data_IF_911247478584
#
_entry.id   IF_911247478584
#
_cell.length_a   1.000
_cell.length_b   1.000
_cell.length_c   1.000
_cell.angle_alpha   90.00
_cell.angle_beta   90.00
_cell.angle_gamma   90.00
#
_symmetry.space_group_name_H-M   'P 1'
#
loop_
_entity.id
_entity.type
_entity.pdbx_description
1 polymer ?
#
# COMPACT_ATOMS: atom_id res chain seq x y z
N UNK A 1 5.19 22.17 21.26
CA UNK A 1 5.13 22.36 20.03
C UNK A 1 5.34 22.15 19.80
N UNK A 2 5.28 22.93 19.66
CA UNK A 2 5.55 22.74 18.41
C UNK A 2 5.10 23.16 18.52
N UNK A 3 5.59 23.10 18.54
CA UNK A 3 6.14 23.08 17.31
C UNK A 3 6.26 23.98 16.82
N UNK A 4 6.38 24.02 17.06
CA UNK A 4 7.01 24.80 16.23
C UNK A 4 6.54 25.16 16.36
N UNK A 5 6.00 25.38 16.16
CA UNK A 5 5.94 26.27 15.97
C UNK A 5 5.86 26.75 15.39
N UNK A 6 5.39 26.89 15.69
CA UNK A 6 5.60 28.23 15.60
C UNK A 6 4.72 28.69 14.55
N UNK A 7 4.78 29.05 15.05
CA UNK A 7 3.79 29.80 14.60
C UNK A 7 3.52 29.70 13.50
N UNK A 8 2.87 29.92 12.29
CA UNK A 8 2.28 29.65 11.07
C UNK A 8 1.64 27.97 11.31
N UNK A 9 1.33 27.61 12.65
CA UNK A 9 0.95 26.32 13.29
C UNK A 9 -0.13 25.97 12.05
N UNK A 10 -0.98 26.70 11.65
CA UNK A 10 -1.68 25.82 10.26
C UNK A 10 -1.18 25.63 8.99
N UNK A 11 -0.45 26.18 8.94
CA UNK A 11 0.76 26.53 8.11
C UNK A 11 1.43 25.01 7.96
N UNK A 12 2.01 24.84 8.84
CA UNK A 12 2.61 23.53 9.26
C UNK A 12 1.78 22.65 8.89
N UNK A 13 0.93 22.07 9.57
CA UNK A 13 -0.06 21.36 9.51
C UNK A 13 -0.62 21.22 8.14
N UNK A 14 -0.93 21.63 7.40
CA UNK A 14 -1.22 21.49 6.17
C UNK A 14 0.08 20.87 5.39
N UNK A 15 1.26 21.33 5.54
CA UNK A 15 2.34 21.04 5.53
C UNK A 15 2.34 19.37 5.08
N UNK A 16 2.60 18.75 6.43
CA UNK A 16 2.38 17.56 7.14
C UNK A 16 1.39 16.76 6.35
N UNK A 17 0.21 17.34 6.43
CA UNK A 17 -1.10 16.91 5.17
C UNK A 17 -0.04 16.64 3.77
N UNK A 18 0.21 17.18 3.53
CA UNK A 18 0.93 17.23 2.10
C UNK A 18 1.86 16.26 1.77
N UNK A 19 2.48 15.78 3.00
CA UNK A 19 3.82 15.21 2.30
C UNK A 19 3.21 13.47 3.50
N UNK A 20 2.22 13.27 3.87
CA UNK A 20 1.81 11.98 3.93
C UNK A 20 2.20 10.65 3.26
N UNK A 21 2.99 9.77 3.99
CA UNK A 21 3.63 8.98 2.96
C UNK A 21 2.27 7.83 2.73
N UNK A 22 2.12 7.24 1.53
CA UNK A 22 0.81 6.57 1.14
C UNK A 22 1.77 4.83 0.41
N UNK A 23 1.15 3.90 1.15
CA UNK A 23 1.81 2.77 0.66
C UNK A 23 1.12 1.78 0.32
N UNK A 24 0.79 0.78 -0.38
CA UNK A 24 0.03 0.01 -0.85
C UNK A 24 0.31 -1.28 -1.19
N UNK A 25 -1.07 -1.85 -0.17
CA UNK A 25 -1.06 -3.84 -0.23
C UNK A 25 -1.71 -4.03 -1.90
N UNK A 26 -1.27 -5.00 -2.78
CA UNK A 26 -1.64 -5.46 -3.53
C UNK A 26 -2.05 -7.05 -3.29
N UNK A 27 -3.36 -7.72 -3.23
CA UNK A 27 -4.01 -8.85 -3.37
C UNK A 27 -4.54 -9.33 -3.92
N UNK A 28 -4.09 -10.69 -4.72
CA UNK A 28 -5.14 -11.49 -5.47
C UNK A 28 -6.40 -11.93 -5.18
N UNK A 29 -7.46 -11.90 -5.99
CA UNK A 29 -8.58 -12.56 -5.62
C UNK A 29 -8.55 -13.77 -4.83
N UNK A 30 -7.91 -14.68 -5.05
CA UNK A 30 -8.09 -15.60 -3.69
C UNK A 30 -7.26 -15.67 -2.78
N UNK A 31 -6.31 -14.05 -2.25
CA UNK A 31 -5.64 -13.51 -0.89
C UNK A 31 -6.60 -12.92 -0.12
N UNK A 32 -7.38 -12.10 -1.16
CA UNK A 32 -8.61 -11.08 -0.74
C UNK A 32 -9.11 -12.13 0.09
N UNK A 33 -10.14 -13.24 -0.41
CA UNK A 33 -10.58 -13.70 0.07
C UNK A 33 -11.02 -14.87 1.21
N UNK A 34 -8.99 -14.73 1.52
CA UNK A 34 -8.49 -15.13 2.61
C UNK A 34 -8.50 -14.22 3.76
N UNK A 35 -8.43 -12.77 3.50
CA UNK A 35 -7.67 -11.81 4.22
C UNK A 35 -8.89 -11.55 5.03
N UNK A 36 -10.09 -11.11 4.12
CA UNK A 36 -11.32 -10.10 4.29
C UNK A 36 -11.79 -11.07 5.69
N UNK A 37 -12.15 -12.24 5.79
CA UNK A 37 -12.85 -12.59 6.63
C UNK A 37 -11.84 -12.81 7.84
N UNK A 38 -10.65 -12.82 7.54
CA UNK A 38 -9.66 -12.45 9.00
C UNK A 38 -9.33 -11.70 9.25
N UNK A 39 -9.54 -10.67 8.15
CA UNK A 39 -9.63 -8.70 9.15
C UNK A 39 -7.96 -8.31 8.90
N UNK A 40 -7.07 -9.08 7.92
CA UNK A 40 -5.63 -8.93 7.94
C UNK A 40 -5.13 -9.31 6.64
N UNK A 41 -4.23 -9.33 6.27
CA UNK A 41 -3.15 -9.72 5.10
C UNK A 41 -2.70 -10.77 5.48
N UNK A 42 -2.87 -11.83 4.38
CA UNK A 42 -2.33 -13.26 5.32
C UNK A 42 -2.09 -14.16 3.27
N UNK A 43 -0.71 -13.49 3.03
CA UNK A 43 -0.09 -14.22 1.40
C UNK A 43 1.07 -15.07 2.12
N UNK A 44 0.82 -16.29 1.23
CA UNK A 44 2.21 -17.41 1.61
C UNK A 44 3.72 -16.62 0.79
N UNK A 45 3.58 -15.91 0.38
CA UNK A 45 5.05 -14.93 -0.04
C UNK A 45 5.38 -14.41 1.22
N UNK A 46 4.21 -13.24 2.00
CA UNK A 46 4.87 -12.63 3.19
C UNK A 46 5.13 -13.92 4.22
N UNK A 47 4.28 -14.83 4.25
CA UNK A 47 4.62 -15.42 5.69
C UNK A 47 5.81 -16.33 5.57
N UNK A 48 6.39 -16.78 3.90
CA UNK A 48 7.68 -17.09 3.46
C UNK A 48 8.59 -16.46 4.32
N UNK A 49 8.40 -14.72 3.73
CA UNK A 49 9.52 -13.79 4.07
C UNK A 49 9.45 -12.82 5.40
N UNK A 50 8.69 -13.37 6.29
CA UNK A 50 8.59 -12.52 7.43
C UNK A 50 8.21 -11.20 7.69
N UNK A 51 7.55 -11.05 6.94
CA UNK A 51 7.21 -9.22 6.77
C UNK A 51 6.32 -9.16 5.44
N UNK A 52 5.12 -8.04 5.33
CA UNK A 52 4.43 -7.74 4.60
C UNK A 52 4.83 -6.49 3.61
N UNK A 53 4.82 -7.68 2.25
CA UNK A 53 5.73 -6.59 1.13
C UNK A 53 4.31 -5.67 0.86
N UNK A 54 5.31 -4.36 0.75
CA UNK A 54 4.37 -3.43 0.24
C UNK A 54 4.68 -2.59 -1.23
N UNK A 55 4.01 -1.48 -1.88
CA UNK A 55 4.84 -0.47 -2.33
C UNK A 55 3.87 0.75 -2.50
N UNK A 56 4.99 1.16 -2.67
CA UNK A 56 4.75 3.06 -3.00
C UNK A 56 4.11 3.23 -4.11
N UNK A 57 3.31 4.50 -4.22
CA UNK A 57 2.93 4.62 -5.22
C UNK A 57 3.17 4.42 -6.64
N UNK A 58 4.41 4.76 -6.71
CA UNK A 58 5.26 4.75 -8.10
C UNK A 58 5.92 3.41 -8.48
N UNK A 59 6.09 2.60 -7.44
CA UNK A 59 5.79 0.89 -7.66
C UNK A 59 4.63 0.41 -8.10
N UNK A 60 3.51 0.83 -8.21
CA UNK A 60 2.39 -0.03 -8.26
C UNK A 60 1.88 -1.02 -9.30
N UNK A 61 2.59 0.40 -10.11
CA UNK A 61 1.72 -0.12 -11.74
C UNK A 61 2.95 -1.22 -12.25
N UNK A 62 4.11 -1.09 -11.75
CA UNK A 62 5.36 -2.20 -12.12
C UNK A 62 4.76 -3.39 -11.93
N UNK A 63 4.52 -3.39 -10.80
CA UNK A 63 4.59 -4.63 -9.77
C UNK A 63 2.84 -5.22 -10.24
N UNK A 64 2.26 -4.84 -10.38
CA UNK A 64 0.96 -5.32 -11.48
C UNK A 64 1.23 -5.70 -12.79
N UNK A 65 2.16 -4.90 -13.19
CA UNK A 65 2.40 -5.66 -15.07
C UNK A 65 3.43 -6.58 -14.69
N UNK A 66 4.05 -6.66 -13.63
CA UNK A 66 4.94 -8.10 -13.74
C UNK A 66 4.72 -9.24 -12.59
N UNK A 67 3.81 -9.38 -11.95
CA UNK A 67 3.08 -10.12 -10.60
C UNK A 67 1.76 -10.47 -11.25
N UNK A 68 0.67 -9.57 -11.97
CA UNK A 68 -0.64 -9.74 -11.79
C UNK A 68 -0.96 -10.08 -13.14
N UNK A 69 -0.54 -10.21 -14.25
CA UNK A 69 -1.23 -10.19 -15.46
C UNK A 69 -2.18 -11.21 -15.51
N UNK A 70 -3.42 -10.55 -16.65
CA UNK A 70 -4.36 -11.41 -16.49
C UNK A 70 -5.08 -11.69 -15.27
N UNK A 71 -4.82 -11.53 -13.92
CA UNK A 71 -5.59 -11.84 -12.83
C UNK A 71 -6.62 -10.71 -12.94
N UNK A 72 -8.13 -11.41 -12.55
CA UNK A 72 -8.98 -10.32 -12.47
C UNK A 72 -9.19 -10.29 -10.91
N UNK A 73 -10.00 -9.33 -10.19
CA UNK A 73 -10.32 -9.18 -8.85
C UNK A 73 -9.29 -9.12 -7.95
N UNK A 74 -8.06 -8.11 -8.48
CA UNK A 74 -6.77 -7.68 -7.91
C UNK A 74 -7.53 -6.68 -7.06
N UNK A 75 -7.11 -6.90 -5.64
CA UNK A 75 -7.53 -5.46 -4.52
C UNK A 75 -6.31 -4.48 -4.34
N UNK A 76 -6.67 -3.24 -4.72
CA UNK A 76 -5.41 -2.31 -4.00
C UNK A 76 -5.71 -1.67 -3.04
N UNK A 77 -4.80 -1.62 -1.31
CA UNK A 77 -5.21 -1.63 -0.27
C UNK A 77 -4.53 -0.08 -0.17
N UNK A 78 -4.37 0.75 0.20
CA UNK A 78 -4.07 1.97 0.74
C UNK A 78 -3.95 2.37 2.02
N UNK A 79 -2.80 2.46 2.48
CA UNK A 79 -2.40 3.03 3.61
C UNK A 79 -1.73 4.53 4.03
N UNK A 80 -2.04 4.52 4.53
CA UNK A 80 -0.90 6.23 5.40
C UNK A 80 -0.18 5.55 6.66
N UNK A 81 1.02 5.93 6.09
CA UNK A 81 2.42 5.32 6.79
C UNK A 81 1.75 6.03 8.15
N UNK A 82 1.74 7.51 8.50
CA UNK A 82 1.74 7.68 9.63
C UNK A 82 0.62 7.45 10.67
N UNK A 83 -0.50 6.84 9.54
CA UNK A 83 -1.67 6.28 10.63
C UNK A 83 -1.79 4.95 11.31
N UNK A 84 -0.84 4.43 10.52
CA UNK A 84 -0.44 2.51 10.61
C UNK A 84 0.23 2.57 12.51
N UNK A 85 1.41 3.48 12.47
CA UNK A 85 1.95 3.25 13.72
C UNK A 85 2.03 2.22 13.99
N UNK A 86 3.25 1.38 13.03
CA UNK A 86 3.74 -0.18 12.53
C UNK A 86 4.94 0.45 12.00
N UNK A 87 5.87 -0.67 12.84
CA UNK A 87 7.27 -0.27 11.73
C UNK A 87 7.24 -0.79 10.29
N UNK A 88 7.90 0.30 9.60
CA UNK A 88 8.01 0.23 8.29
C UNK A 88 9.83 0.24 8.28
N UNK A 89 10.18 -0.98 7.11
CA UNK A 89 11.39 -0.91 6.84
C UNK A 89 11.57 -0.64 5.35
N UNK A 90 12.34 0.44 4.91
CA UNK A 90 12.86 0.54 3.77
C UNK A 90 13.68 -0.50 3.54
N UNK A 91 13.73 -1.68 2.41
CA UNK A 91 14.93 -2.27 2.43
C UNK A 91 15.05 -2.87 0.50
N UNK A 92 15.69 -3.45 0.16
CA UNK A 92 16.24 -3.26 -1.68
C UNK A 92 15.54 -4.34 -1.51
N UNK A 93 14.75 -4.55 -2.62
CA UNK A 93 14.27 -5.52 -3.50
C UNK A 93 14.21 -5.68 -4.69
N UNK A 94 13.61 -5.55 -5.96
CA UNK A 94 13.97 -5.68 -7.35
C UNK A 94 14.54 -4.07 -7.94
N UNK A 95 15.52 -4.39 -8.41
CA UNK A 95 15.92 -3.53 -9.48
C UNK A 95 17.03 -2.85 -8.35
N UNK A 96 17.18 -2.85 -7.36
CA UNK A 96 17.73 -2.32 -6.07
C UNK A 96 16.95 -0.98 -5.46
N UNK A 97 15.80 -0.68 -5.88
CA UNK A 97 15.13 0.22 -5.56
C UNK A 97 14.13 -0.34 -3.73
N UNK A 98 14.32 0.44 -2.74
CA UNK A 98 14.25 0.66 -2.00
C UNK A 98 12.23 0.22 -1.68
N UNK A 99 11.52 -0.42 -1.30
CA UNK A 99 10.46 -1.10 -1.22
C UNK A 99 9.98 -1.01 0.29
N UNK A 100 8.73 -0.65 0.82
CA UNK A 100 8.36 -0.94 2.29
C UNK A 100 7.64 -2.02 2.16
N UNK A 101 8.31 -2.69 3.70
CA UNK A 101 8.13 -3.91 4.61
C UNK A 101 7.85 -3.72 6.16
N UNK A 102 6.55 -3.98 5.81
CA UNK A 102 5.85 -3.78 7.17
C UNK A 102 6.00 -5.14 8.13
N UNK A 103 6.70 -5.08 9.24
CA UNK A 103 7.04 -6.57 10.34
C UNK A 103 5.77 -6.33 11.00
N UNK A 104 4.88 -6.48 11.02
CA UNK A 104 3.53 -6.91 11.95
C UNK A 104 2.30 -7.54 10.54
N UNK A 105 1.21 -7.34 11.91
CA UNK A 105 0.11 -7.48 10.62
C UNK A 105 -0.57 -6.38 9.97
N UNK A 106 -0.94 -6.62 8.82
CA UNK A 106 -1.36 -6.08 8.26
C UNK A 106 -3.07 -5.45 7.52
N UNK A 107 -3.48 -4.68 8.69
CA UNK A 107 -5.11 -5.19 9.39
C UNK A 107 -5.75 -4.07 7.81
N UNK A 108 -7.14 -5.11 7.66
CA UNK A 108 -7.94 -4.76 6.44
C UNK A 108 -8.74 -3.18 6.64
N UNK A 109 -9.00 -3.21 8.34
CA UNK A 109 -9.60 -2.18 8.41
C UNK A 109 -8.74 -0.87 8.87
N UNK A 110 -7.50 -0.70 8.75
CA UNK A 110 -6.70 0.10 8.69
C UNK A 110 -6.41 0.75 7.42
N UNK A 111 -7.09 0.32 6.45
CA UNK A 111 -6.43 0.72 4.93
C UNK A 111 -7.62 1.73 4.71
N UNK A 112 -7.06 3.04 4.10
CA UNK A 112 -7.81 4.35 3.60
C UNK A 112 -8.72 4.34 2.91
N UNK A 113 -8.62 3.54 1.64
CA UNK A 113 -8.89 2.86 0.61
C UNK A 113 -8.73 1.77 -0.01
N UNK A 114 -9.78 1.13 -0.38
CA UNK A 114 -9.63 -0.72 -1.25
C UNK A 114 -10.40 -0.41 -2.47
N UNK A 115 -9.32 -0.50 -3.14
CA UNK A 115 -10.12 -0.88 -4.59
C UNK A 115 -10.22 -2.10 -5.51
N UNK A 116 -11.13 -2.45 -6.27
CA UNK A 116 -10.72 -3.45 -7.06
C UNK A 116 -10.48 -3.37 -8.36
N UNK A 117 -9.66 -3.49 -8.99
CA UNK A 117 -9.38 -3.36 -10.34
C UNK A 117 -9.69 -3.95 -11.33
N UNK A 118 -9.98 -3.24 -12.21
CA UNK A 118 -10.19 -3.89 -13.79
C UNK A 118 -8.80 -3.49 -14.61
N UNK A 119 -8.68 -4.79 -15.28
CA UNK A 119 -8.13 -4.84 -16.43
C UNK A 119 -8.13 -4.13 -17.55
N UNK A 120 -6.96 -3.64 -18.13
CA UNK A 120 -6.46 -2.68 -18.85
C UNK A 120 -6.56 -3.48 -20.43
N UNK A 121 -6.55 -3.12 -21.48
CA UNK A 121 -6.52 -3.81 -22.78
C UNK A 121 -5.77 -4.48 -23.05
N UNK A 122 -4.49 -4.65 -22.18
CA UNK A 122 -3.18 -5.66 -21.98
C UNK A 122 -3.80 -6.55 -21.14
N UNK A 123 -4.34 -6.68 -20.69
CA UNK A 123 -4.69 -7.51 -19.22
C UNK A 123 -4.25 -7.62 -18.05
N UNK A 124 -3.52 -5.96 -17.98
CA UNK A 124 -2.98 -5.84 -16.52
C UNK A 124 -3.91 -5.44 -15.61
N UNK A 125 -4.03 -5.02 -14.76
CA UNK A 125 -4.82 -4.88 -13.92
C UNK A 125 -4.44 -2.97 -13.44
N UNK A 126 -5.48 -2.37 -13.90
CA UNK A 126 -5.26 -0.91 -13.90
C UNK A 126 -5.48 -0.55 -12.86
N UNK A 127 -4.12 1.07 -12.80
CA UNK A 127 -4.73 2.04 -11.22
C UNK A 127 -5.73 2.59 -11.23
N UNK A 128 -6.87 3.01 -10.54
CA UNK A 128 -7.98 3.52 -10.22
C UNK A 128 -7.69 4.82 -10.80
N UNK A 129 -8.79 5.34 -11.15
CA UNK A 129 -8.49 6.58 -11.86
C UNK A 129 -7.99 8.06 -10.66
N UNK A 130 -9.09 7.81 -9.45
CA UNK A 130 -8.79 8.44 -8.33
C UNK A 130 -8.09 8.20 -7.04
N UNK A 131 -6.62 7.27 -7.51
CA UNK A 131 -5.84 7.28 -6.78
C UNK A 131 -4.75 8.02 -5.96
N UNK A 132 -4.91 9.08 -6.86
CA UNK A 132 -3.97 10.29 -6.76
C UNK A 132 -4.98 11.49 -5.74
N UNK A 133 -6.52 11.41 -5.68
CA UNK A 133 -6.99 12.42 -5.40
C UNK A 133 -7.13 12.05 -3.65
#
# INVERSE_FOLDING_TARGET
MALHSSAKRGEDANMVMLHRTRVYKILSGPDWDIAEPLGYSKTALDEGDGYVHLSTRDQVQETLSLHYPEQKNVRLLEYVVEELALPIRWEESRGGQLFPHLYARLRIDAASRIWTLALDDRGVPALPADIDT
#
